data_IF_942588907713
#
_entry.id   IF_942588907713
#
_cell.length_a   1.000
_cell.length_b   1.000
_cell.length_c   1.000
_cell.angle_alpha   90.00
_cell.angle_beta   90.00
_cell.angle_gamma   90.00
#
_symmetry.space_group_name_H-M   'P 1'
#
loop_
_entity.id
_entity.type
_entity.pdbx_description
1 polymer ?
#
# COMPACT_ATOMS: atom_id res chain seq x y z
N UNK A 1 -80.73 -7.48 -0.05
CA UNK A 1 -79.49 -6.55 0.01
C UNK A 1 -78.17 -7.05 -0.23
N UNK A 2 -78.04 -7.12 -1.67
CA UNK A 2 -76.36 -7.81 -2.30
C UNK A 2 -75.34 -6.82 -2.38
N UNK A 3 -74.47 -6.97 -1.13
CA UNK A 3 -73.16 -5.77 -1.86
C UNK A 3 -72.78 -6.20 -2.98
N UNK A 4 -72.31 -6.14 -3.87
CA UNK A 4 -71.32 -5.80 -5.16
C UNK A 4 -69.38 -5.48 -4.72
N UNK A 5 -68.77 -6.27 -4.78
CA UNK A 5 -67.39 -6.33 -4.60
C UNK A 5 -66.95 -6.18 -5.84
N UNK A 6 -66.66 -4.90 -6.43
CA UNK A 6 -65.97 -4.57 -7.57
C UNK A 6 -64.85 -4.81 -7.26
N UNK A 7 -63.71 -5.70 -8.54
CA UNK A 7 -62.39 -6.06 -8.22
C UNK A 7 -61.57 -4.93 -8.92
N UNK A 8 -60.85 -4.11 -8.19
CA UNK A 8 -59.73 -3.21 -9.09
C UNK A 8 -58.54 -3.68 -9.41
N UNK A 9 -58.21 -3.56 -10.74
CA UNK A 9 -57.65 -4.68 -11.69
C UNK A 9 -56.48 -3.83 -11.21
N UNK A 10 -54.74 -4.32 -11.78
CA UNK A 10 -53.43 -3.69 -11.54
C UNK A 10 -53.15 -3.08 -12.40
N UNK A 11 -53.57 -1.56 -12.66
CA UNK A 11 -53.14 -0.99 -13.11
C UNK A 11 -52.72 0.72 -13.13
N UNK A 12 -52.87 1.32 -11.41
CA UNK A 12 -52.22 2.31 -11.34
C UNK A 12 -51.17 2.14 -10.39
N UNK A 13 -49.75 2.24 -11.22
CA UNK A 13 -48.66 2.76 -11.12
C UNK A 13 -48.36 4.11 -11.47
N UNK A 14 -48.79 5.39 -10.22
CA UNK A 14 -48.16 6.48 -10.99
C UNK A 14 -46.71 6.65 -11.48
N UNK A 15 -46.45 6.94 -12.70
CA UNK A 15 -45.06 7.96 -13.07
C UNK A 15 -44.07 7.58 -13.59
N UNK A 16 -44.00 6.57 -14.74
CA UNK A 16 -42.77 6.03 -15.07
C UNK A 16 -42.61 6.23 -16.81
N UNK A 17 -43.08 7.21 -17.40
CA UNK A 17 -43.10 8.21 -18.78
C UNK A 17 -42.15 9.42 -18.24
N UNK A 18 -41.07 9.28 -19.27
CA UNK A 18 -40.22 10.87 -19.23
C UNK A 18 -39.11 10.79 -18.47
N UNK A 19 -38.56 10.28 -17.40
CA UNK A 19 -37.24 10.72 -17.07
C UNK A 19 -36.70 10.28 -18.43
N UNK A 20 -35.55 11.32 -18.59
CA UNK A 20 -34.45 11.69 -19.99
C UNK A 20 -33.42 10.32 -19.49
N UNK A 21 -32.80 9.76 -20.00
CA UNK A 21 -31.63 9.00 -19.80
C UNK A 21 -31.01 9.58 -18.83
N UNK A 22 -30.70 9.20 -17.34
CA UNK A 22 -29.50 9.93 -16.53
C UNK A 22 -28.45 9.88 -17.01
N UNK A 23 -27.72 10.70 -18.07
CA UNK A 23 -26.19 10.59 -18.31
C UNK A 23 -24.90 10.18 -17.33
N UNK A 24 -25.11 9.10 -17.17
CA UNK A 24 -24.11 8.14 -16.30
C UNK A 24 -22.80 9.28 -16.13
N UNK A 25 -23.03 10.17 -15.30
CA UNK A 25 -21.69 11.19 -15.13
C UNK A 25 -20.53 10.60 -14.24
N UNK A 26 -19.93 9.59 -15.14
CA UNK A 26 -18.90 9.09 -14.61
C UNK A 26 -17.49 9.91 -14.23
N UNK A 27 -17.79 11.10 -14.24
CA UNK A 27 -16.73 12.50 -13.75
C UNK A 27 -16.41 11.69 -12.15
N UNK A 28 -17.21 11.10 -11.08
CA UNK A 28 -17.19 10.22 -9.85
C UNK A 28 -15.88 9.26 -9.86
N UNK A 29 -15.79 8.85 -10.91
CA UNK A 29 -14.99 7.73 -11.12
C UNK A 29 -13.25 7.64 -11.29
N UNK A 30 -13.18 8.49 -11.80
CA UNK A 30 -11.94 9.81 -12.29
C UNK A 30 -11.86 10.52 -11.22
N UNK A 31 -11.28 9.54 -10.13
CA UNK A 31 -10.85 10.39 -8.73
C UNK A 31 -9.15 10.57 -9.01
N UNK A 32 -9.02 11.31 -9.53
CA UNK A 32 -7.47 11.39 -9.98
C UNK A 32 -6.50 11.29 -8.41
N UNK A 33 -6.00 10.33 -8.28
CA UNK A 33 -4.63 9.95 -7.40
C UNK A 33 -4.08 10.91 -7.29
N UNK A 34 -4.36 11.77 -6.04
CA UNK A 34 -3.90 13.00 -5.67
C UNK A 34 -2.52 12.54 -4.58
N UNK A 35 -1.71 12.80 -4.84
CA UNK A 35 -0.27 12.68 -4.00
C UNK A 35 -0.70 13.15 -2.41
N UNK A 36 -1.96 13.89 -2.48
CA UNK A 36 -2.48 13.54 -0.76
C UNK A 36 -2.71 12.57 -0.59
N UNK A 37 -3.19 11.68 -1.23
CA UNK A 37 -3.91 10.24 -0.99
C UNK A 37 -2.60 9.68 -0.40
N UNK A 38 -1.32 9.53 -0.91
CA UNK A 38 -0.21 8.77 -0.92
C UNK A 38 -0.07 9.32 1.03
N UNK A 39 0.27 10.31 1.24
CA UNK A 39 0.40 10.90 2.86
C UNK A 39 -1.30 10.50 3.66
N UNK A 40 -2.67 10.16 3.49
CA UNK A 40 -3.80 10.00 4.10
C UNK A 40 -3.70 8.99 4.69
N UNK A 41 -3.63 9.00 6.22
CA UNK A 41 -4.17 7.80 6.82
C UNK A 41 -5.09 7.18 6.33
N UNK A 42 -5.10 5.92 5.97
CA UNK A 42 -6.46 5.08 5.99
C UNK A 42 -7.14 4.38 7.22
N UNK A 43 -8.19 4.67 7.38
CA UNK A 43 -9.29 4.12 7.93
C UNK A 43 -9.58 2.78 8.04
N UNK A 44 -8.97 1.95 8.25
CA UNK A 44 -9.55 0.12 8.00
C UNK A 44 -10.84 -0.17 8.45
N UNK A 45 -11.68 0.36 9.01
CA UNK A 45 -12.93 -0.02 10.04
C UNK A 45 -12.97 -0.22 11.28
N UNK A 46 -12.00 -0.20 11.67
CA UNK A 46 -11.76 -0.72 13.22
C UNK A 46 -10.34 -0.77 13.92
N UNK A 47 -10.61 -1.11 15.14
CA UNK A 47 -9.28 -1.01 15.88
C UNK A 47 -8.31 -1.98 15.93
N UNK A 48 -9.11 -3.20 15.41
CA UNK A 48 -8.35 -4.87 14.82
C UNK A 48 -7.66 -3.91 13.52
N UNK A 49 -8.39 -3.69 12.68
CA UNK A 49 -7.51 -3.55 11.22
C UNK A 49 -6.00 -2.78 11.73
N UNK A 50 -6.30 -1.67 12.62
CA UNK A 50 -5.17 -0.54 13.21
C UNK A 50 -3.53 -1.33 13.63
N UNK A 51 -4.36 -2.20 14.39
CA UNK A 51 -3.54 -3.24 14.89
C UNK A 51 -2.53 -4.06 14.33
N UNK A 52 -3.56 -4.81 13.06
CA UNK A 52 -2.66 -5.49 12.31
C UNK A 52 -1.82 -4.94 11.35
N UNK A 53 -2.67 -3.70 11.11
CA UNK A 53 -1.38 -3.39 9.89
C UNK A 53 0.26 -2.75 10.73
N UNK A 54 -0.49 -2.12 12.06
CA UNK A 54 0.53 -2.19 12.71
C UNK A 54 1.66 -2.96 13.02
N UNK A 55 1.22 -3.81 13.62
CA UNK A 55 1.98 -5.17 13.95
C UNK A 55 3.02 -5.60 12.23
N UNK A 56 2.30 -5.49 11.55
CA UNK A 56 2.97 -5.40 10.16
C UNK A 56 4.03 -4.71 9.61
N UNK A 57 3.73 -3.71 9.93
CA UNK A 57 4.84 -2.29 9.34
C UNK A 57 5.82 -2.44 10.72
N UNK A 58 5.57 -2.33 11.80
CA UNK A 58 6.50 -2.65 12.84
C UNK A 58 7.97 -3.54 12.64
N UNK A 59 7.11 -5.61 12.15
CA UNK A 59 7.18 -6.42 12.27
C UNK A 59 8.18 -6.28 10.87
N UNK A 60 7.74 -6.23 9.71
CA UNK A 60 8.21 -6.25 8.74
C UNK A 60 9.34 -5.28 8.13
N UNK A 61 9.24 -3.80 8.76
CA UNK A 61 10.31 -3.46 8.85
C UNK A 61 11.16 -3.24 9.77
N UNK A 62 11.49 -3.61 10.65
CA UNK A 62 12.38 -3.57 11.84
C UNK A 62 13.60 -4.91 11.20
N UNK A 63 12.34 -6.07 10.48
CA UNK A 63 13.42 -7.06 10.66
C UNK A 63 14.03 -6.65 8.54
N UNK A 64 13.48 -5.93 8.04
CA UNK A 64 14.18 -5.43 6.88
C UNK A 64 15.11 -4.47 7.38
N UNK A 65 15.21 -3.30 7.87
CA UNK A 65 16.05 -2.09 8.67
C UNK A 65 17.19 -3.34 9.73
N UNK A 66 16.99 -4.27 10.07
CA UNK A 66 17.40 -4.52 11.40
C UNK A 66 18.57 -6.24 10.80
N UNK A 67 18.11 -6.79 10.25
CA UNK A 67 18.51 -8.21 9.76
C UNK A 67 19.05 -8.14 7.68
N UNK A 68 18.42 -7.04 7.23
CA UNK A 68 19.09 -7.20 5.67
C UNK A 68 19.18 -5.70 5.35
N UNK A 69 18.88 -4.83 6.21
CA UNK A 69 19.87 -3.47 5.97
C UNK A 69 21.36 -3.21 6.41
N UNK A 70 21.11 -3.41 7.72
CA UNK A 70 21.90 -2.51 8.99
C UNK A 70 23.56 -3.41 8.52
N UNK A 71 23.43 -4.43 7.89
CA UNK A 71 24.79 -5.09 7.23
C UNK A 71 24.82 -4.43 6.30
N UNK A 72 24.44 -3.53 5.51
CA UNK A 72 24.63 -3.26 4.42
C UNK A 72 24.98 -1.80 3.73
N UNK A 73 24.79 -1.01 4.89
CA UNK A 73 25.29 -0.05 5.44
C UNK A 73 26.78 0.51 5.68
N UNK A 74 27.80 0.86 5.16
CA UNK A 74 27.99 1.03 3.33
C UNK A 74 27.69 -0.50 2.89
N UNK A 75 27.64 -0.02 1.70
CA UNK A 75 27.62 -1.24 0.38
C UNK A 75 29.11 -1.89 0.78
N UNK A 76 29.33 -3.02 0.72
CA UNK A 76 30.29 -3.88 0.88
C UNK A 76 31.14 -4.02 -1.05
N UNK A 77 32.11 -3.90 -0.92
CA UNK A 77 32.90 -3.91 -2.23
C UNK A 77 32.33 -5.26 -3.26
N UNK A 78 32.18 -6.46 -2.58
CA UNK A 78 31.84 -7.83 -2.82
C UNK A 78 30.08 -7.51 -3.45
N UNK A 79 29.83 -7.18 -2.84
CA UNK A 79 28.12 -6.91 -2.71
C UNK A 79 28.02 -6.03 -4.16
N UNK A 80 28.64 -4.78 -4.17
CA UNK A 80 28.78 -4.05 -5.38
C UNK A 80 29.19 -4.82 -6.71
N UNK A 81 30.05 -6.27 -6.43
CA UNK A 81 30.73 -6.52 -7.52
C UNK A 81 29.62 -8.04 -8.62
N UNK A 82 28.86 -7.99 -6.87
CA UNK A 82 28.12 -9.12 -7.21
C UNK A 82 26.82 -8.46 -8.43
N UNK A 83 26.48 -7.22 -7.67
CA UNK A 83 25.13 -7.02 -8.54
C UNK A 83 26.02 -6.74 -10.10
N UNK A 84 26.87 -5.82 -10.04
CA UNK A 84 27.40 -6.04 -11.29
C UNK A 84 27.52 -7.43 -11.80
N UNK A 85 27.60 -8.43 -11.98
CA UNK A 85 27.44 -9.94 -12.40
C UNK A 85 25.87 -10.22 -12.66
N UNK A 86 25.43 -9.75 -11.72
CA UNK A 86 23.62 -9.45 -12.76
C UNK A 86 23.36 -8.68 -13.79
N UNK A 87 24.38 -8.17 -14.10
CA UNK A 87 23.74 -7.28 -15.37
C UNK A 87 23.29 -5.88 -14.50
N UNK A 88 23.20 -5.47 -13.94
CA UNK A 88 22.76 -3.99 -12.60
C UNK A 88 22.79 -3.06 -13.06
N UNK A 89 22.42 -2.32 -13.73
CA UNK A 89 23.14 -1.05 -14.71
C UNK A 89 23.44 0.07 -12.73
N UNK A 90 24.70 0.57 -12.92
CA UNK A 90 25.54 1.44 -12.27
C UNK A 90 25.27 0.78 -10.67
N UNK A 91 25.85 -0.67 -10.61
CA UNK A 91 26.52 -1.43 -9.52
C UNK A 91 26.26 -0.75 -8.07
N UNK A 92 27.59 0.07 -8.20
CA UNK A 92 27.76 1.12 -6.98
C UNK A 92 26.17 1.81 -6.73
N UNK A 93 25.69 2.51 -7.10
CA UNK A 93 24.42 3.32 -7.31
C UNK A 93 23.29 2.21 -6.68
N UNK A 94 23.84 1.52 -7.53
CA UNK A 94 22.54 -0.10 -6.91
C UNK A 94 22.69 -0.41 -5.70
N UNK A 95 23.49 -0.97 -5.80
CA UNK A 95 23.82 -1.11 -4.17
C UNK A 95 23.60 -0.37 -2.79
N UNK A 96 24.07 1.07 -2.96
CA UNK A 96 23.18 1.97 -2.00
C UNK A 96 21.97 2.62 -2.06
N UNK A 97 21.28 2.23 -3.38
CA UNK A 97 20.00 2.25 -3.26
C UNK A 97 19.47 1.30 -2.40
N UNK A 98 19.81 -0.02 -2.90
CA UNK A 98 19.54 -1.33 -2.07
C UNK A 98 19.27 -1.20 -0.65
N UNK A 99 20.41 -0.49 -0.25
CA UNK A 99 20.68 -0.68 1.31
C UNK A 99 20.09 0.12 1.83
N UNK A 100 19.82 1.38 1.17
CA UNK A 100 19.16 2.67 2.36
C UNK A 100 17.46 2.11 2.05
N UNK A 101 16.90 1.33 1.03
CA UNK A 101 16.27 1.04 0.56
C UNK A 101 15.39 -0.22 1.76
N UNK A 102 16.14 -0.59 1.87
CA UNK A 102 16.30 -1.42 3.52
C UNK A 102 16.31 -1.14 4.88
N UNK A 103 16.86 -0.54 4.75
CA UNK A 103 18.07 0.14 6.01
C UNK A 103 16.64 1.51 6.72
N UNK A 104 16.77 2.38 5.81
CA UNK A 104 15.66 3.57 6.14
C UNK A 104 14.50 3.29 5.66
N UNK A 105 14.32 2.51 4.87
CA UNK A 105 13.14 2.56 3.98
C UNK A 105 12.23 1.43 5.31
N UNK A 106 13.10 0.40 5.78
CA UNK A 106 12.39 -0.25 6.72
C UNK A 106 11.90 0.38 7.75
N UNK A 107 12.49 1.51 8.59
CA UNK A 107 12.75 2.11 9.75
C UNK A 107 11.62 3.13 9.31
N UNK A 108 11.07 3.67 8.04
CA UNK A 108 10.00 4.77 7.57
C UNK A 108 8.97 3.94 7.86
N UNK A 109 8.87 2.38 7.59
CA UNK A 109 7.66 1.60 7.34
C UNK A 109 7.38 1.14 8.92
N UNK A 110 8.18 0.79 9.76
CA UNK A 110 7.92 0.46 11.29
C UNK A 110 7.48 1.79 12.01
N UNK A 111 8.11 3.40 11.79
CA UNK A 111 7.63 3.93 12.61
C UNK A 111 5.74 4.47 11.91
N UNK A 112 6.13 4.08 10.62
CA UNK A 112 4.51 4.71 9.97
C UNK A 112 4.70 6.06 9.40
N UNK A 113 6.34 6.64 8.79
CA UNK A 113 6.24 7.77 8.52
C UNK A 113 6.72 7.59 7.34
N UNK A 114 6.04 8.58 5.86
CA UNK A 114 5.74 8.65 4.71
C UNK A 114 5.48 7.18 4.29
N UNK A 115 4.76 6.25 4.79
CA UNK A 115 4.81 5.05 4.68
C UNK A 115 4.13 4.51 2.98
N UNK A 116 3.97 5.30 2.12
CA UNK A 116 3.79 4.72 1.30
C UNK A 116 5.31 5.27 -0.17
N UNK A 117 5.09 6.72 0.21
CA UNK A 117 6.40 6.65 -0.32
C UNK A 117 8.08 5.47 -0.03
N UNK A 118 8.06 4.81 1.27
CA UNK A 118 9.06 4.18 1.74
C UNK A 118 8.61 2.74 1.48
N UNK A 119 7.55 2.16 0.96
CA UNK A 119 6.95 1.36 0.62
C UNK A 119 7.53 0.68 -0.86
N UNK A 120 8.05 1.84 -1.71
CA UNK A 120 8.19 1.67 -2.84
C UNK A 120 9.44 1.33 -2.99
N UNK A 121 9.77 1.68 -2.78
CA UNK A 121 12.10 1.76 -2.82
C UNK A 121 11.95 0.36 -2.47
N UNK A 122 11.44 -0.29 -1.39
CA UNK A 122 11.52 -1.31 -0.41
C UNK A 122 10.73 -2.51 -1.49
N UNK A 123 9.42 -2.39 -2.01
CA UNK A 123 8.99 -3.13 -3.06
C UNK A 123 9.81 -3.45 -4.22
N UNK A 124 10.38 -2.41 -4.84
CA UNK A 124 11.53 -2.44 -5.59
C UNK A 124 12.43 -3.15 -5.74
N UNK A 125 13.67 -2.88 -4.63
CA UNK A 125 14.21 -3.75 -4.19
C UNK A 125 14.08 -5.18 -3.81
N UNK A 126 13.14 -5.16 -3.42
CA UNK A 126 12.74 -6.78 -2.65
C UNK A 126 12.08 -7.63 -4.10
N UNK A 127 11.91 -6.82 -5.09
CA UNK A 127 11.29 -7.35 -6.65
C UNK A 127 12.82 -7.65 -7.74
N UNK A 128 14.02 -7.11 -7.58
CA UNK A 128 14.74 -6.82 -7.81
C UNK A 128 15.61 -8.02 -7.27
N UNK A 129 15.92 -8.39 -5.78
CA UNK A 129 15.96 -9.89 -5.26
C UNK A 129 15.60 -10.88 -5.34
N UNK A 130 14.18 -10.83 -5.66
CA UNK A 130 13.68 -12.23 -5.90
C UNK A 130 13.80 -12.72 -7.49
N UNK A 131 13.78 -11.55 -8.42
CA UNK A 131 13.41 -11.78 -9.83
C UNK A 131 14.92 -11.47 -10.33
N UNK A 132 15.51 -10.62 -9.94
CA UNK A 132 17.48 -10.75 -10.68
C UNK A 132 18.00 -11.48 -9.84
N UNK A 133 18.36 -11.39 -8.25
CA UNK A 133 19.80 -12.01 -7.74
C UNK A 133 19.22 -13.35 -7.37
N UNK A 134 18.33 -13.54 -6.90
CA UNK A 134 17.79 -15.27 -6.81
C UNK A 134 16.71 -15.97 -7.85
N UNK A 135 16.88 -15.12 -9.38
CA UNK A 135 15.78 -15.36 -10.33
C UNK A 135 16.11 -16.74 -11.43
N UNK A 136 17.15 -17.51 -10.75
CA UNK A 136 17.97 -19.08 -11.06
C UNK A 136 17.54 -19.84 -9.90
N UNK A 137 17.38 -19.10 -8.90
CA UNK A 137 17.62 -20.04 -7.53
C UNK A 137 16.15 -20.83 -7.21
N UNK A 138 16.49 -21.69 -6.56
CA UNK A 138 14.77 -22.18 -5.77
C UNK A 138 14.20 -21.77 -5.57
N UNK A 139 12.70 -21.70 -5.34
CA UNK A 139 11.78 -21.20 -4.49
C UNK A 139 12.09 -20.80 -2.93
N UNK A 140 12.29 -21.73 -2.43
CA UNK A 140 12.67 -21.58 -0.83
C UNK A 140 13.64 -20.15 -0.69
N UNK A 141 14.61 -20.01 -1.62
CA UNK A 141 15.69 -18.45 -1.38
C UNK A 141 15.35 -17.35 -1.99
N UNK A 142 14.18 -17.69 -2.88
CA UNK A 142 13.36 -16.46 -3.16
C UNK A 142 11.92 -16.16 -2.20
N UNK A 143 11.67 -17.19 -1.30
CA UNK A 143 10.52 -16.84 -0.75
C UNK A 143 10.33 -15.54 0.48
N UNK A 144 11.81 -15.52 0.75
CA UNK A 144 11.74 -14.39 1.76
C UNK A 144 11.99 -13.11 1.22
N UNK A 145 12.51 -12.93 0.18
CA UNK A 145 12.78 -11.62 -0.74
C UNK A 145 10.84 -11.21 -1.23
N UNK A 146 10.09 -12.51 -2.05
CA UNK A 146 8.91 -12.34 -1.97
C UNK A 146 7.75 -12.02 -1.00
N UNK A 147 8.29 -12.47 0.32
CA UNK A 147 7.44 -12.14 1.59
C UNK A 147 7.40 -10.90 2.28
N UNK A 148 8.82 -10.35 2.15
CA UNK A 148 8.99 -8.87 2.26
C UNK A 148 8.18 -7.94 0.89
N UNK A 149 8.17 -8.31 -0.03
CA UNK A 149 7.79 -7.79 -1.23
C UNK A 149 6.17 -7.54 -0.89
N UNK A 150 5.78 -9.24 -0.68
CA UNK A 150 4.37 -8.87 -0.75
C UNK A 150 3.78 -7.98 0.48
N UNK A 151 4.57 -8.14 1.93
CA UNK A 151 4.05 -7.34 2.90
C UNK A 151 4.32 -5.80 2.79
N UNK A 152 5.15 -5.25 2.02
CA UNK A 152 5.55 -3.85 1.54
C UNK A 152 4.57 -3.19 0.13
N UNK A 153 4.05 -4.14 -0.12
CA UNK A 153 2.98 -3.99 -0.92
C UNK A 153 1.64 -4.06 -0.30
N UNK A 154 1.14 -4.86 0.56
CA UNK A 154 0.48 -4.49 1.47
C UNK A 154 -0.17 -3.20 2.32
N UNK A 155 1.46 -3.13 2.85
CA UNK A 155 1.42 -1.67 3.51
C UNK A 155 1.66 -0.39 2.87
N UNK A 156 1.86 -0.65 0.89
CA UNK A 156 1.67 0.34 0.10
C UNK A 156 0.06 0.47 -0.11
N UNK A 157 -1.02 -0.89 -0.08
CA UNK A 157 -2.27 -0.28 -0.49
C UNK A 157 -3.23 -0.24 0.52
N UNK A 158 -2.97 -0.87 1.96
CA UNK A 158 -3.70 0.00 2.67
C UNK A 158 -3.44 0.88 3.40
N UNK A 159 -2.16 1.43 3.08
CA UNK A 159 -1.31 2.77 3.23
C UNK A 159 -0.77 3.10 5.44
N UNK A 160 -0.83 4.11 5.76
CA UNK A 160 -0.31 3.96 6.98
C UNK A 160 -0.89 3.67 8.26
N UNK A 161 -2.07 3.20 7.95
CA UNK A 161 -3.32 2.86 8.74
C UNK A 161 -3.24 4.28 10.09
N UNK A 162 -4.28 3.85 11.10
CA UNK A 162 -4.46 5.19 12.21
C UNK A 162 -3.39 4.87 13.53
N UNK A 163 -2.36 4.39 13.45
CA UNK A 163 -1.69 3.82 14.70
C UNK A 163 -0.33 4.34 13.77
N UNK A 164 -0.24 5.52 13.36
CA UNK A 164 1.35 6.16 12.79
C UNK A 164 1.30 7.85 13.04
N UNK A 165 3.29 7.50 12.45
CA UNK A 165 3.41 9.00 12.19
C UNK A 165 2.96 9.65 11.22
N UNK A 166 2.52 9.25 10.38
CA UNK A 166 1.74 9.76 8.97
C UNK A 166 0.20 10.36 9.61
N UNK A 167 -0.20 9.77 10.32
CA UNK A 167 -1.50 10.11 11.56
C UNK A 167 -1.22 11.51 12.12
N UNK A 168 0.00 11.34 12.48
CA UNK A 168 -0.28 12.65 13.50
C UNK A 168 0.47 14.15 13.25
N UNK A 169 1.20 13.74 12.13
CA UNK A 169 2.07 14.60 11.07
C UNK A 169 1.02 15.89 9.87
N UNK A 170 0.09 14.77 9.41
CA UNK A 170 -0.75 14.84 8.18
C UNK A 170 -2.63 14.52 8.82
N UNK A 171 -2.63 14.29 9.81
CA UNK A 171 -4.34 14.15 10.40
C UNK A 171 -4.51 15.84 10.41
N UNK A 172 -6.47 15.71 10.02
CA UNK A 172 -6.41 17.25 9.70
C UNK A 172 -7.56 16.88 11.32
N UNK A 173 -6.43 18.18 11.98
CA UNK A 173 -7.62 18.52 12.66
C UNK A 173 -9.28 18.94 12.80
N UNK A 174 -10.41 18.26 13.32
CA UNK A 174 -11.55 18.63 13.44
C UNK A 174 -11.80 19.87 13.98
N UNK A 175 -11.75 20.67 13.61
CA UNK A 175 -12.22 22.33 13.97
C UNK A 175 -13.68 21.85 14.56
N UNK A 176 -13.42 21.66 16.00
CA UNK A 176 -15.04 21.44 16.59
C UNK A 176 -15.67 23.50 16.19
N UNK A 177 -16.70 23.69 15.30
CA UNK A 177 -17.40 24.96 15.33
C UNK A 177 -18.28 24.57 16.48
N UNK A 178 -18.07 25.42 17.75
CA UNK A 178 -19.03 25.05 18.79
C UNK A 178 -20.51 26.52 18.43
#
# INVERSE_FOLDING_TARGET
MGGSFAARGPSDKPGLAGRPPQAYDNRHLAKEFTVKQLLQPTDLGGWLGDIGILILRVFAGLSLALAHGAGKLPPAAGFVQYLGTLGVPVPPASAWAAALAEFCGGLLLAAGLLTRPAAIPVMFTMGVAAFVAHGGDPFAKRELALFFGVAALTIFLTGPGMLSLDRLLFGRKRTITV
#
